data_IF_168178274566
#
_entry.id   IF_168178274566
#
_cell.length_a   1.000
_cell.length_b   1.000
_cell.length_c   1.000
_cell.angle_alpha   90.00
_cell.angle_beta   90.00
_cell.angle_gamma   90.00
#
_symmetry.space_group_name_H-M   'P 1'
#
loop_
_entity.id
_entity.type
_entity.pdbx_description
1 polymer ?
#
# COMPACT_ATOMS: atom_id res chain seq x y z
N UNK A 1 16.94 5.55 33.19
CA UNK A 1 15.81 4.91 32.64
C UNK A 1 15.36 5.84 31.72
N UNK A 2 14.89 7.00 31.58
CA UNK A 2 14.50 7.60 31.02
C UNK A 2 15.53 8.45 30.01
N UNK A 3 16.17 8.02 29.11
CA UNK A 3 16.73 9.56 28.18
C UNK A 3 15.80 9.56 26.86
N UNK A 4 14.05 9.51 26.48
CA UNK A 4 13.29 9.28 25.82
C UNK A 4 13.31 11.12 24.91
N UNK A 5 13.59 12.10 26.13
CA UNK A 5 12.53 13.67 25.53
C UNK A 5 13.89 14.54 25.43
N UNK A 6 14.69 14.44 24.71
CA UNK A 6 15.27 15.26 24.21
C UNK A 6 15.24 15.06 22.53
N UNK A 7 13.86 15.36 22.54
CA UNK A 7 13.52 15.57 21.24
C UNK A 7 13.54 16.97 20.34
N UNK A 8 14.33 16.66 19.33
CA UNK A 8 14.61 17.83 18.77
C UNK A 8 14.04 18.02 17.41
N UNK A 9 13.15 19.29 17.43
CA UNK A 9 12.33 19.16 15.94
C UNK A 9 12.96 19.92 15.03
N UNK A 10 14.43 20.16 15.23
CA UNK A 10 15.26 20.22 13.57
C UNK A 10 15.65 19.21 13.09
N UNK A 11 15.29 18.33 13.27
CA UNK A 11 15.61 16.97 11.99
C UNK A 11 14.39 16.71 11.58
N UNK A 12 13.25 17.14 12.26
CA UNK A 12 11.67 16.87 10.95
C UNK A 12 11.51 17.07 9.52
N UNK A 13 11.07 16.52 8.97
CA UNK A 13 11.05 16.43 7.81
C UNK A 13 9.52 16.57 7.43
N UNK A 14 9.18 18.16 8.06
CA UNK A 14 8.22 18.55 7.41
C UNK A 14 6.75 18.39 6.14
N UNK A 15 8.28 18.41 4.87
CA UNK A 15 7.72 18.20 3.40
C UNK A 15 7.16 16.84 3.80
N UNK A 16 8.01 15.80 4.02
CA UNK A 16 6.93 14.15 3.63
C UNK A 16 6.08 14.15 4.21
N UNK A 17 5.65 15.11 5.77
CA UNK A 17 4.25 15.08 6.65
C UNK A 17 2.96 15.84 5.66
N UNK A 18 3.52 16.86 5.29
CA UNK A 18 2.39 17.92 4.36
C UNK A 18 2.36 17.06 2.97
N UNK A 19 2.93 16.83 2.94
CA UNK A 19 2.91 16.02 1.47
C UNK A 19 1.37 14.82 1.60
N UNK A 20 2.08 14.21 2.39
CA UNK A 20 0.67 12.94 2.40
C UNK A 20 -0.16 13.62 3.48
N UNK A 21 -0.64 14.53 4.20
CA UNK A 21 -1.34 15.59 4.87
C UNK A 21 -2.20 16.07 3.53
N UNK A 22 -1.81 16.74 2.70
CA UNK A 22 -2.76 17.13 1.36
C UNK A 22 -2.86 16.26 0.51
N UNK A 23 -2.35 15.12 0.13
CA UNK A 23 -2.71 13.65 -0.17
C UNK A 23 -4.33 13.71 0.10
N UNK A 24 -4.02 13.41 1.56
CA UNK A 24 -5.02 12.89 2.10
C UNK A 24 -6.30 13.35 2.39
N UNK A 25 -6.23 15.11 2.11
CA UNK A 25 -7.07 16.50 1.85
C UNK A 25 -7.83 16.14 1.22
N UNK A 26 -7.39 15.98 -0.65
CA UNK A 26 -7.75 15.73 -1.69
C UNK A 26 -8.31 14.24 -1.99
N UNK A 27 -7.79 13.30 -0.96
CA UNK A 27 -8.71 11.84 -1.16
C UNK A 27 -9.88 12.59 -0.27
N UNK A 28 -10.02 12.90 1.08
CA UNK A 28 -11.51 13.49 1.53
C UNK A 28 -11.95 14.53 0.85
N UNK A 29 -11.73 15.14 0.13
CA UNK A 29 -12.58 16.24 -0.76
C UNK A 29 -13.39 14.73 -1.73
N UNK A 30 -12.74 13.85 -2.51
CA UNK A 30 -13.02 13.22 -3.42
C UNK A 30 -14.03 12.20 -2.72
N UNK A 31 -13.60 11.65 -1.56
CA UNK A 31 -14.89 10.91 -0.95
C UNK A 31 -15.68 11.69 -0.47
N UNK A 32 -16.06 12.46 -0.11
CA UNK A 32 -17.08 14.02 0.32
C UNK A 32 -18.07 13.52 -1.09
N UNK A 33 -17.31 14.33 -2.11
CA UNK A 33 -18.12 14.36 -3.45
C UNK A 33 -18.83 12.89 -3.77
N UNK A 34 -18.42 11.61 -3.75
CA UNK A 34 -19.04 10.52 -4.23
C UNK A 34 -19.74 9.92 -2.99
N UNK A 35 -19.64 10.37 -1.45
CA UNK A 35 -20.54 10.27 -0.49
C UNK A 35 -21.96 11.11 -0.66
N UNK A 36 -21.60 12.20 -1.40
CA UNK A 36 -22.86 13.41 -1.28
C UNK A 36 -24.00 12.42 -2.73
N UNK A 37 -23.50 11.74 -3.46
CA UNK A 37 -24.28 11.35 -4.66
C UNK A 37 -25.22 10.36 -3.58
N UNK A 38 -25.04 9.31 -2.43
CA UNK A 38 -25.41 8.14 -1.93
C UNK A 38 -26.69 8.28 -0.96
N UNK A 39 -26.70 9.92 -0.57
CA UNK A 39 -28.02 10.36 0.36
C UNK A 39 -27.12 11.51 1.02
N UNK A 40 -28.28 11.62 2.53
CA UNK A 40 -28.21 12.88 3.07
C UNK A 40 -26.95 12.07 4.08
N UNK A 41 -26.89 11.04 4.26
CA UNK A 41 -25.87 10.57 5.51
C UNK A 41 -24.33 10.40 5.25
N UNK A 42 -23.61 11.46 5.51
CA UNK A 42 -21.99 11.06 4.61
C UNK A 42 -21.73 9.89 5.91
N UNK A 43 -21.57 8.72 5.39
CA UNK A 43 -21.25 7.77 6.32
C UNK A 43 -19.28 7.26 5.90
N UNK A 44 -19.18 7.76 5.10
CA UNK A 44 -17.76 7.51 4.17
C UNK A 44 -16.83 8.80 4.60
N UNK A 45 -17.23 9.70 4.60
CA UNK A 45 -16.34 11.05 4.93
C UNK A 45 -16.15 11.36 6.80
N UNK A 46 -17.80 10.75 7.32
CA UNK A 46 -17.36 10.86 8.54
C UNK A 46 -16.47 9.97 9.31
N UNK A 47 -16.22 8.79 9.16
CA UNK A 47 -15.16 7.93 9.13
C UNK A 47 -13.76 7.81 8.82
N UNK A 48 -14.10 8.34 7.60
CA UNK A 48 -12.32 8.98 7.23
C UNK A 48 -11.96 10.18 7.79
N UNK A 49 -12.53 10.66 8.37
CA UNK A 49 -12.18 12.25 9.33
C UNK A 49 -11.93 11.69 10.62
N UNK A 50 -12.76 10.56 11.39
CA UNK A 50 -11.85 10.03 12.87
C UNK A 50 -10.65 9.31 12.48
N UNK A 51 -10.83 8.54 11.01
CA UNK A 51 -9.28 7.83 11.05
C UNK A 51 -8.36 8.46 10.38
N UNK A 52 -8.25 9.68 10.10
CA UNK A 52 -7.55 11.08 9.78
C UNK A 52 -6.55 11.20 11.06
N UNK A 53 -7.78 12.13 11.67
CA UNK A 53 -7.09 12.71 12.92
C UNK A 53 -6.45 11.39 13.86
N UNK A 54 -7.01 10.40 13.84
CA UNK A 54 -5.86 9.16 14.50
C UNK A 54 -4.61 9.02 13.78
N UNK A 55 -4.50 8.73 12.27
CA UNK A 55 -3.76 8.45 11.86
C UNK A 55 -2.58 9.72 11.96
N UNK A 56 -2.90 10.70 11.90
CA UNK A 56 -1.99 11.77 12.47
C UNK A 56 -1.12 12.02 14.23
N UNK A 57 -2.22 11.18 14.88
CA UNK A 57 -1.78 11.31 16.33
C UNK A 57 -0.61 9.70 16.11
N UNK A 58 -1.07 8.91 15.30
CA UNK A 58 -0.31 7.51 15.13
C UNK A 58 1.04 7.83 14.70
N UNK A 59 1.01 8.93 13.86
CA UNK A 59 2.19 9.56 12.93
C UNK A 59 3.11 10.33 13.95
N UNK A 60 2.40 10.74 15.01
CA UNK A 60 3.62 11.99 15.71
C UNK A 60 4.01 11.03 16.60
N UNK A 61 3.24 10.00 17.53
CA UNK A 61 3.80 9.03 18.41
C UNK A 61 4.79 8.09 17.82
N UNK A 62 4.10 7.57 16.55
CA UNK A 62 5.70 6.77 15.96
C UNK A 62 6.96 7.35 15.42
N UNK A 63 7.10 8.59 15.35
CA UNK A 63 7.95 9.52 14.67
C UNK A 63 9.12 9.96 16.03
N UNK A 64 8.12 10.05 17.23
CA UNK A 64 8.58 10.40 18.50
C UNK A 64 9.77 9.14 19.28
N UNK A 65 9.51 8.19 19.11
CA UNK A 65 10.09 6.66 19.38
C UNK A 65 11.37 6.90 18.70
N UNK A 66 12.49 6.53 19.34
CA UNK A 66 14.05 5.98 18.82
C UNK A 66 14.01 4.68 17.76
N UNK A 67 14.25 5.00 16.65
CA UNK A 67 14.97 3.98 15.69
C UNK A 67 14.93 2.61 16.34
N UNK A 68 16.46 2.96 17.68
CA UNK A 68 16.78 1.38 17.98
C UNK A 68 15.57 0.60 18.63
N UNK A 69 14.04 1.31 18.50
CA UNK A 69 12.95 0.32 19.66
C UNK A 69 12.47 0.04 18.16
N UNK A 70 12.50 0.49 16.91
CA UNK A 70 11.80 -0.25 16.03
C UNK A 70 12.73 -1.94 15.79
N UNK A 71 13.86 -1.11 15.64
CA UNK A 71 15.15 -2.71 15.31
C UNK A 71 14.86 -3.69 16.81
N UNK A 72 14.67 -3.57 17.54
CA UNK A 72 14.93 -4.34 18.92
C UNK A 72 13.40 -5.14 18.62
N UNK A 73 12.30 -4.37 18.17
CA UNK A 73 11.00 -4.68 18.32
C UNK A 73 10.38 -5.34 16.90
N UNK A 74 11.85 -5.85 16.10
CA UNK A 74 12.12 -6.34 14.82
C UNK A 74 10.58 -7.50 14.79
N UNK A 75 11.24 -8.55 15.54
CA UNK A 75 11.06 -9.93 15.39
C UNK A 75 9.44 -10.02 16.40
N UNK A 76 9.50 -9.66 17.50
CA UNK A 76 8.20 -9.43 18.11
C UNK A 76 7.14 -8.93 16.95
N UNK A 77 7.14 -8.05 16.32
CA UNK A 77 6.41 -7.32 15.60
C UNK A 77 6.13 -7.88 14.31
N UNK A 78 6.74 -8.76 13.79
CA UNK A 78 6.66 -9.86 12.65
C UNK A 78 6.03 -10.99 12.93
N UNK A 79 6.21 -11.48 14.86
CA UNK A 79 5.64 -12.79 15.27
C UNK A 79 4.52 -12.08 14.75
N UNK A 80 4.06 -11.21 15.72
CA UNK A 80 2.15 -10.22 15.94
C UNK A 80 1.61 -10.24 14.53
N UNK A 81 2.38 -9.94 13.93
CA UNK A 81 2.00 -9.88 12.47
C UNK A 81 0.91 -11.38 12.02
N UNK A 82 1.99 -12.69 12.40
CA UNK A 82 1.19 -13.85 12.26
C UNK A 82 0.54 -14.34 12.55
N UNK A 83 0.49 -14.28 14.02
CA UNK A 83 -0.72 -14.39 15.13
C UNK A 83 -2.13 -13.65 14.69
N UNK A 84 -1.87 -12.30 14.16
CA UNK A 84 -3.50 -11.28 13.66
C UNK A 84 -3.13 -11.96 12.63
N UNK A 85 -2.56 -12.32 11.52
CA UNK A 85 -3.15 -13.24 10.36
C UNK A 85 -3.49 -14.76 10.52
N UNK A 86 -3.21 -15.30 11.12
CA UNK A 86 -3.74 -16.58 11.77
C UNK A 86 -5.12 -16.29 12.39
N UNK A 87 -5.24 -15.38 13.33
CA UNK A 87 -6.49 -15.18 14.20
C UNK A 87 -7.97 -14.28 13.03
N UNK A 88 -7.61 -13.70 12.20
CA UNK A 88 -8.08 -13.50 11.64
C UNK A 88 -8.77 -14.42 10.32
N UNK A 89 -8.37 -15.48 9.90
CA UNK A 89 -8.73 -16.82 9.32
C UNK A 89 -10.12 -17.17 9.63
N UNK A 90 -9.99 -17.50 11.22
CA UNK A 90 -11.20 -18.17 12.27
C UNK A 90 -12.26 -16.58 12.21
N UNK A 91 -11.24 -15.94 12.90
CA UNK A 91 -12.71 -14.52 13.40
C UNK A 91 -12.86 -13.14 12.60
N UNK A 92 -12.24 -13.53 11.78
CA UNK A 92 -12.56 -12.40 10.64
C UNK A 92 -13.95 -12.27 9.80
N UNK A 93 -14.25 -10.98 9.45
CA UNK A 93 -15.54 -10.89 8.69
C UNK A 93 -15.11 -11.39 7.20
N UNK A 94 -16.24 -11.16 6.58
CA UNK A 94 -15.90 -11.38 4.71
C UNK A 94 -16.65 -10.07 4.25
N UNK A 95 -15.44 -9.55 3.99
CA UNK A 95 -15.64 -8.04 3.05
C UNK A 95 -15.05 -8.36 1.64
N UNK A 96 -16.25 -8.40 0.57
CA UNK A 96 -15.92 -8.17 -0.97
C UNK A 96 -15.21 -9.54 -1.21
N UNK A 97 -15.72 -10.64 -0.51
CA UNK A 97 -14.73 -12.32 -0.75
C UNK A 97 -13.72 -12.31 -0.20
N UNK A 98 -13.25 -11.22 1.08
CA UNK A 98 -11.82 -11.46 1.45
C UNK A 98 -12.17 -12.02 3.09
N UNK A 99 -12.12 -12.67 3.51
CA UNK A 99 -12.17 -13.09 4.82
C UNK A 99 -10.87 -11.88 5.72
N UNK A 100 -11.03 -10.88 5.82
CA UNK A 100 -9.61 -10.30 6.39
C UNK A 100 -9.62 -9.34 7.15
N UNK A 101 -11.13 -9.34 7.95
CA UNK A 101 -10.97 -7.78 8.59
C UNK A 101 -11.54 -8.71 9.90
N UNK A 102 -10.99 -7.57 10.74
CA UNK A 102 -11.88 -7.72 12.17
C UNK A 102 -12.41 -6.42 12.67
N UNK A 103 -14.05 -6.85 12.76
CA UNK A 103 -14.69 -4.94 13.25
C UNK A 103 -14.80 -5.00 14.67
N UNK A 104 -14.45 -3.85 14.84
CA UNK A 104 -14.42 -3.81 16.32
C UNK A 104 -15.35 -1.87 16.40
N UNK A 105 -16.54 -2.23 16.90
CA UNK A 105 -17.03 -0.69 17.46
C UNK A 105 -17.33 0.12 15.90
N UNK A 106 -17.57 0.06 15.16
CA UNK A 106 -17.91 1.06 14.01
C UNK A 106 -16.32 1.07 13.09
N UNK A 107 -15.53 -0.13 13.34
CA UNK A 107 -13.90 0.14 12.79
C UNK A 107 -13.84 -1.01 12.47
N UNK A 108 -13.10 -1.08 10.99
CA UNK A 108 -12.44 -2.15 10.75
C UNK A 108 -10.98 -2.27 10.46
N UNK A 109 -10.20 -3.57 10.79
CA UNK A 109 -9.21 -3.22 10.77
C UNK A 109 -8.34 -4.74 10.10
N UNK A 110 -7.79 -4.41 9.37
CA UNK A 110 -7.22 -5.91 8.21
C UNK A 110 -5.81 -5.68 8.77
N UNK A 111 -5.66 -7.02 9.10
CA UNK A 111 -4.14 -7.45 9.44
C UNK A 111 -3.23 -7.43 8.41
N UNK A 112 -3.22 -7.55 7.26
CA UNK A 112 -2.21 -7.26 6.15
C UNK A 112 -1.67 -5.91 6.15
N UNK A 113 -3.05 -5.31 6.25
CA UNK A 113 -1.96 -4.11 6.43
C UNK A 113 -0.74 -4.12 7.17
N UNK A 114 -0.93 -4.41 9.06
CA UNK A 114 -0.34 -4.38 9.75
C UNK A 114 0.95 -5.44 8.88
N UNK A 115 1.06 -6.41 8.55
CA UNK A 115 2.03 -7.08 7.69
C UNK A 115 2.85 -6.68 6.73
N UNK A 116 2.57 -5.65 6.86
CA UNK A 116 3.61 -4.54 5.78
C UNK A 116 4.25 -4.07 6.34
N UNK A 117 4.09 -3.55 7.47
CA UNK A 117 4.75 -2.44 8.59
C UNK A 117 6.01 -3.79 8.99
N UNK A 118 5.21 -4.71 9.80
CA UNK A 118 6.28 -5.85 10.34
C UNK A 118 7.04 -6.15 9.17
N UNK A 119 7.26 -6.69 8.01
CA UNK A 119 7.85 -7.48 6.89
C UNK A 119 8.75 -6.01 6.60
N UNK A 120 8.44 -4.79 6.58
CA UNK A 120 9.32 -3.75 6.28
C UNK A 120 10.67 -3.74 7.17
N UNK A 121 10.00 -3.65 8.91
CA UNK A 121 10.92 -3.75 9.75
C UNK A 121 11.54 -4.72 9.93
N UNK A 122 11.24 -6.30 9.56
CA UNK A 122 12.36 -7.49 9.69
C UNK A 122 13.03 -7.55 8.38
N UNK A 123 12.62 -7.01 7.51
CA UNK A 123 13.63 -7.18 6.52
C UNK A 123 14.77 -6.19 6.72
N UNK A 124 14.51 -5.02 7.22
CA UNK A 124 15.42 -3.79 7.19
C UNK A 124 16.58 -4.10 8.22
N UNK A 125 16.14 -5.15 9.55
CA UNK A 125 16.82 -5.79 10.32
C UNK A 125 17.43 -6.68 10.24
N UNK A 126 16.98 -7.56 8.94
CA UNK A 126 17.66 -9.01 8.51
C UNK A 126 18.90 -8.26 7.77
N UNK A 127 18.69 -7.68 6.92
CA UNK A 127 19.77 -6.78 6.14
C UNK A 127 20.78 -6.41 6.83
N UNK A 128 20.62 -5.58 7.94
CA UNK A 128 21.71 -5.10 8.89
C UNK A 128 22.77 -5.96 9.16
N UNK A 129 22.24 -7.40 9.73
CA UNK A 129 22.52 -8.37 10.39
C UNK A 129 23.23 -8.93 9.69
N UNK A 130 23.10 -8.68 8.29
CA UNK A 130 24.01 -9.36 7.37
C UNK A 130 25.32 -9.28 6.93
N UNK A 131 25.66 -8.16 7.67
CA UNK A 131 26.83 -7.44 7.86
C UNK A 131 27.09 -6.73 6.17
N UNK A 132 26.83 -6.70 5.14
CA UNK A 132 26.65 -6.63 3.93
C UNK A 132 27.54 -7.69 3.04
N UNK A 133 27.29 -8.89 3.32
CA UNK A 133 27.44 -9.87 2.94
C UNK A 133 26.01 -10.79 2.55
N UNK A 134 25.67 -10.15 1.50
CA UNK A 134 24.66 -10.20 0.32
C UNK A 134 24.62 -11.35 -0.63
N UNK A 135 26.07 -11.78 -0.72
CA UNK A 135 26.33 -12.44 -2.01
C UNK A 135 25.97 -14.17 -2.11
N UNK A 136 25.76 -14.60 -0.82
CA UNK A 136 25.06 -15.68 -0.85
C UNK A 136 23.94 -15.79 -1.18
N UNK A 137 23.35 -17.28 -1.79
CA UNK A 137 22.35 -17.80 -2.25
C UNK A 137 21.41 -17.94 -0.42
N UNK A 138 21.74 -18.52 0.85
CA UNK A 138 20.92 -18.36 1.69
C UNK A 138 20.21 -16.98 1.74
N UNK A 139 20.89 -15.72 1.85
CA UNK A 139 20.73 -14.78 2.40
C UNK A 139 19.35 -14.55 1.82
N UNK A 140 19.35 -14.49 0.29
CA UNK A 140 17.98 -14.43 -0.49
C UNK A 140 16.86 -15.67 -0.07
N UNK A 141 17.29 -16.77 0.36
CA UNK A 141 16.27 -17.56 0.60
C UNK A 141 15.50 -17.11 1.81
N UNK A 142 16.73 -16.80 2.60
CA UNK A 142 15.79 -16.14 4.09
C UNK A 142 14.58 -15.30 4.11
N UNK A 143 15.20 -14.24 3.16
CA UNK A 143 14.50 -12.53 2.99
C UNK A 143 13.27 -12.92 2.60
N UNK A 144 13.04 -14.08 1.38
CA UNK A 144 12.12 -14.88 0.79
C UNK A 144 11.22 -15.76 1.69
N UNK A 145 11.55 -16.10 2.33
CA UNK A 145 11.00 -17.29 3.58
C UNK A 145 10.35 -16.35 3.98
N UNK A 146 11.05 -15.72 4.76
CA UNK A 146 10.28 -14.40 5.54
C UNK A 146 9.29 -13.86 5.42
N UNK A 147 9.04 -13.49 3.80
CA UNK A 147 7.50 -12.73 3.11
C UNK A 147 6.60 -13.52 2.47
N UNK A 148 7.24 -14.98 2.28
CA UNK A 148 6.71 -16.09 1.95
C UNK A 148 5.53 -16.44 3.40
N UNK A 149 6.39 -16.62 4.31
CA UNK A 149 5.11 -17.53 5.30
C UNK A 149 4.06 -15.89 5.57
N UNK A 150 4.08 -14.49 5.22
CA UNK A 150 3.05 -13.85 5.56
C UNK A 150 1.92 -13.85 4.42
N UNK A 151 3.02 -14.15 3.05
CA UNK A 151 2.15 -14.40 1.95
C UNK A 151 1.24 -15.12 1.81
N UNK A 152 1.85 -16.50 2.43
CA UNK A 152 0.91 -17.31 2.61
C UNK A 152 -0.50 -17.31 3.59
N UNK A 153 -0.17 -16.56 4.33
CA UNK A 153 -1.45 -17.00 5.46
C UNK A 153 -2.32 -15.50 4.85
N UNK A 154 -1.81 -14.55 3.80
CA UNK A 154 -2.72 -13.44 3.24
C UNK A 154 -3.82 -14.05 2.37
N UNK A 155 -2.86 -15.32 1.15
CA UNK A 155 -3.19 -15.98 -0.05
C UNK A 155 -4.78 -17.11 0.78
N UNK A 156 -4.34 -17.44 1.86
CA UNK A 156 -5.30 -18.02 2.78
C UNK A 156 -6.57 -16.89 2.88
N UNK A 157 -6.59 -15.69 2.77
CA UNK A 157 -7.58 -14.71 2.74
C UNK A 157 -8.45 -14.07 1.72
N UNK A 158 -8.15 -15.28 0.33
CA UNK A 158 -7.58 -14.55 -0.63
C UNK A 158 -7.75 -13.09 -0.98
N UNK A 159 -6.64 -12.61 -0.58
CA UNK A 159 -5.78 -11.18 -0.60
C UNK A 159 -4.66 -11.46 -1.49
N UNK A 160 -4.85 -11.16 -3.04
CA UNK A 160 -3.85 -11.66 -3.71
C UNK A 160 -3.14 -9.84 -3.91
N UNK A 161 -3.55 -8.77 -3.66
CA UNK A 161 -2.99 -7.85 -3.76
C UNK A 161 -2.60 -7.13 -2.75
N UNK A 162 -2.64 -7.56 -1.66
CA UNK A 162 -1.51 -7.32 -0.73
C UNK A 162 -0.15 -8.33 -0.92
N UNK A 163 -0.76 -9.86 -0.60
CA UNK A 163 0.72 -10.63 -1.17
C UNK A 163 1.10 -10.11 -2.10
N UNK A 164 1.03 -9.13 -2.97
CA UNK A 164 1.92 -8.75 -4.73
C UNK A 164 2.46 -7.85 -3.56
N UNK A 165 1.91 -6.87 -2.92
CA UNK A 165 2.95 -5.52 -2.27
C UNK A 165 4.07 -6.01 -1.43
N UNK A 166 3.47 -7.09 -0.86
CA UNK A 166 5.02 -7.92 0.10
C UNK A 166 6.26 -8.47 -0.92
N UNK A 167 5.44 -9.45 -1.38
CA UNK A 167 6.46 -9.49 -2.79
C UNK A 167 7.48 -9.02 -3.44
N UNK A 168 6.35 -6.85 -3.61
CA UNK A 168 7.51 -6.37 -4.48
C UNK A 168 8.40 -5.77 -3.09
N UNK A 169 7.81 -5.59 -2.14
CA UNK A 169 8.62 -4.93 -1.39
C UNK A 169 9.84 -5.85 -1.03
N UNK A 170 9.88 -7.08 -0.67
CA UNK A 170 11.06 -7.65 -0.52
C UNK A 170 11.56 -7.82 -1.93
N UNK A 171 11.62 -7.58 -3.01
CA UNK A 171 12.20 -8.40 -4.27
C UNK A 171 12.80 -6.76 -4.78
N UNK A 172 12.63 -5.88 -4.82
CA UNK A 172 12.56 -4.43 -4.40
C UNK A 172 13.87 -4.23 -3.47
N UNK A 173 13.54 -4.58 -2.25
CA UNK A 173 14.79 -4.70 -1.26
C UNK A 173 15.95 -5.10 -1.54
N UNK A 174 16.00 -6.36 -1.66
CA UNK A 174 16.77 -7.70 -2.72
C UNK A 174 17.34 -6.97 -3.54
N UNK A 175 16.80 -6.15 -4.55
CA UNK A 175 17.69 -5.31 -5.57
C UNK A 175 18.08 -4.41 -5.25
N UNK A 176 17.84 -3.38 -4.68
CA UNK A 176 18.42 -2.23 -3.78
C UNK A 176 19.81 -2.61 -2.94
N UNK A 177 19.78 -3.69 -2.20
CA UNK A 177 20.95 -3.64 -1.11
C UNK A 177 21.82 -4.58 -2.29
N UNK A 178 21.94 -4.74 -3.61
CA UNK A 178 22.56 -5.59 -4.84
C UNK A 178 23.08 -6.59 -4.39
N UNK A 179 21.92 -7.23 -4.53
CA UNK A 179 22.37 -8.66 -4.16
C UNK A 179 22.60 -9.13 -6.05
N UNK A 180 23.73 -10.29 -5.82
CA UNK A 180 24.13 -10.69 -7.28
C UNK A 180 22.82 -11.20 -8.06
N UNK A 181 22.65 -10.33 -9.76
CA UNK A 181 21.91 -10.55 -10.84
C UNK A 181 21.51 -12.12 -11.27
N UNK A 182 22.70 -13.08 -10.64
CA UNK A 182 22.03 -14.31 -10.90
C UNK A 182 21.08 -15.04 -10.04
N UNK A 183 20.68 -14.35 -8.97
CA UNK A 183 20.25 -14.31 -8.14
C UNK A 183 18.60 -14.06 -8.28
N UNK A 184 18.99 -12.55 -8.85
CA UNK A 184 17.24 -12.03 -8.99
C UNK A 184 16.71 -12.62 -10.74
N UNK A 185 17.84 -12.82 -11.38
CA UNK A 185 17.31 -13.98 -12.69
C UNK A 185 16.93 -14.80 -11.98
N UNK A 186 17.45 -15.87 -11.45
CA UNK A 186 16.90 -16.88 -11.14
C UNK A 186 15.34 -16.68 -10.30
N UNK A 187 15.25 -16.04 -9.72
CA UNK A 187 13.99 -15.40 -8.85
C UNK A 187 13.17 -15.28 -9.85
N UNK A 188 13.22 -14.28 -11.10
CA UNK A 188 12.82 -14.07 -12.14
C UNK A 188 12.12 -15.57 -12.66
N UNK A 189 13.23 -16.51 -12.96
CA UNK A 189 12.99 -17.10 -13.72
C UNK A 189 12.26 -18.11 -13.07
N UNK A 190 12.02 -18.38 -11.68
CA UNK A 190 11.51 -19.20 -10.98
C UNK A 190 9.84 -18.83 -10.74
N UNK A 191 9.31 -17.44 -10.93
CA UNK A 191 8.19 -16.74 -10.47
C UNK A 191 7.72 -17.03 -11.65
N UNK A 192 8.08 -16.67 -13.17
CA UNK A 192 7.75 -17.35 -14.39
C UNK A 192 6.96 -18.66 -14.36
N UNK A 193 8.61 -19.56 -13.92
CA UNK A 193 7.89 -21.14 -14.13
C UNK A 193 6.60 -21.46 -13.50
N UNK A 194 6.79 -20.68 -12.06
CA UNK A 194 5.84 -21.00 -11.56
C UNK A 194 4.21 -20.50 -11.79
N UNK A 195 4.08 -19.40 -12.01
CA UNK A 195 3.18 -18.83 -13.07
C UNK A 195 2.31 -20.21 -14.24
N UNK A 196 3.44 -20.39 -15.10
CA UNK A 196 3.47 -21.08 -16.47
C UNK A 196 2.81 -22.61 -15.88
N UNK A 197 3.40 -23.15 -14.82
CA UNK A 197 2.92 -24.36 -14.15
C UNK A 197 1.42 -24.07 -12.97
N UNK A 198 1.40 -23.38 -12.45
CA UNK A 198 0.03 -22.55 -12.25
C UNK A 198 -0.82 -22.70 -13.35
N UNK A 199 -0.32 -21.83 -14.44
CA UNK A 199 -1.36 -22.37 -15.43
C UNK A 199 -2.11 -23.48 -15.80
N UNK A 200 -0.89 -24.25 -16.29
CA UNK A 200 -1.55 -26.07 -16.83
C UNK A 200 -2.36 -26.34 -15.26
N UNK A 201 -1.57 -26.38 -14.16
CA UNK A 201 -1.94 -27.46 -13.69
C UNK A 201 -2.82 -27.30 -12.49
N UNK A 202 -2.50 -25.93 -12.16
CA UNK A 202 -3.14 -25.28 -10.50
C UNK A 202 -4.49 -24.52 -10.33
N UNK A 203 -4.35 -23.37 -11.85
CA UNK A 203 -5.50 -22.57 -11.80
C UNK A 203 -6.87 -23.46 -12.40
N UNK A 204 -7.98 -22.69 -11.46
CA UNK A 204 -9.14 -23.09 -12.07
C UNK A 204 -9.58 -21.94 -12.98
N UNK A 205 -10.66 -22.27 -13.88
CA UNK A 205 -11.16 -22.22 -14.87
C UNK A 205 -11.69 -20.50 -14.76
N UNK A 206 -12.01 -20.16 -13.10
CA UNK A 206 -12.76 -18.52 -13.02
C UNK A 206 -11.19 -18.11 -12.69
N UNK A 207 -10.39 -18.38 -12.20
CA UNK A 207 -8.71 -17.57 -12.15
C UNK A 207 -8.30 -17.33 -13.51
N UNK A 208 -7.83 -18.22 -14.61
CA UNK A 208 -7.68 -17.89 -15.95
C UNK A 208 -8.81 -17.21 -16.37
N UNK A 209 -9.92 -17.28 -16.35
CA UNK A 209 -10.90 -16.22 -16.80
C UNK A 209 -10.88 -14.78 -16.41
N UNK A 210 -10.40 -14.70 -14.84
CA UNK A 210 -10.15 -13.03 -14.70
C UNK A 210 -8.67 -12.81 -15.41
N UNK A 211 -7.85 -13.21 -15.30
CA UNK A 211 -6.80 -12.78 -16.32
C UNK A 211 -6.83 -12.66 -17.99
N UNK A 212 -7.46 -13.76 -18.51
CA UNK A 212 -7.82 -13.69 -19.69
C UNK A 212 -8.75 -12.29 -19.57
N UNK A 213 -9.99 -12.32 -18.64
CA UNK A 213 -10.46 -10.33 -18.86
C UNK A 213 -10.05 -9.50 -18.65
N UNK A 214 -8.70 -9.27 -17.44
CA UNK A 214 -7.96 -8.30 -17.76
C UNK A 214 -7.06 -8.12 -18.87
N UNK A 215 -6.25 -9.34 -19.91
CA UNK A 215 -6.04 -8.72 -20.94
C UNK A 215 -7.24 -8.52 -22.40
N UNK A 216 -8.04 -8.92 -22.40
CA UNK A 216 -9.27 -8.41 -22.96
C UNK A 216 -10.87 -8.56 -22.48
N UNK A 217 -10.93 -7.11 -22.07
CA UNK A 217 -12.12 -6.53 -20.92
C UNK A 217 -13.48 -6.78 -21.78
N UNK A 218 -13.15 -7.18 -23.04
CA UNK A 218 -14.57 -7.31 -23.68
C UNK A 218 -14.87 -8.90 -23.45
N UNK A 219 -14.63 -9.40 -23.27
CA UNK A 219 -14.96 -11.23 -22.37
C UNK A 219 -15.84 -11.07 -20.91
N UNK A 220 -15.82 -9.98 -20.15
CA UNK A 220 -16.70 -9.62 -19.77
C UNK A 220 -17.09 -8.48 -19.71
N UNK A 221 -18.09 -8.18 -20.49
CA UNK A 221 -18.61 -6.78 -20.45
C UNK A 221 -19.48 -6.17 -19.38
N UNK A 222 -20.05 -6.81 -18.58
CA UNK A 222 -21.09 -6.91 -17.55
C UNK A 222 -20.12 -6.88 -15.92
N UNK A 223 -19.22 -7.72 -16.06
CA UNK A 223 -18.34 -7.70 -15.04
C UNK A 223 -17.60 -6.85 -14.93
N UNK A 224 -16.30 -7.60 -14.71
CA UNK A 224 -14.40 -6.75 -14.15
C UNK A 224 -14.32 -6.02 -15.35
N UNK A 225 -14.47 -6.38 -16.54
CA UNK A 225 -14.07 -5.81 -18.11
C UNK A 225 -15.11 -4.06 -18.29
N UNK A 226 -16.09 -4.05 -17.71
CA UNK A 226 -17.16 -3.15 -17.35
C UNK A 226 -16.54 -2.10 -16.89
N UNK A 227 -15.78 -2.72 -15.56
CA UNK A 227 -15.82 -2.09 -14.41
C UNK A 227 -14.27 -0.78 -14.99
N UNK A 228 -13.09 -1.64 -15.57
CA UNK A 228 -12.21 -1.19 -16.09
C UNK A 228 -12.45 -0.57 -17.32
N UNK A 229 -13.28 -0.47 -18.28
CA UNK A 229 -13.72 0.03 -19.22
C UNK A 229 -14.13 1.29 -19.11
N UNK A 230 -15.05 1.40 -18.00
CA UNK A 230 -15.92 2.52 -17.19
C UNK A 230 -14.67 3.56 -16.64
N UNK A 231 -13.82 3.04 -15.77
CA UNK A 231 -12.47 3.73 -15.63
C UNK A 231 -11.90 4.70 -16.20
N UNK A 232 -11.77 3.51 -17.33
CA UNK A 232 -10.83 4.62 -18.34
C UNK A 232 -11.73 5.78 -19.26
N UNK A 233 -12.63 5.57 -19.39
CA UNK A 233 -13.97 6.63 -19.40
C UNK A 233 -13.98 7.70 -18.60
N UNK A 234 -13.98 7.56 -17.13
CA UNK A 234 -13.74 8.51 -16.07
C UNK A 234 -12.14 9.30 -16.49
N UNK A 235 -11.27 8.62 -16.50
CA UNK A 235 -10.33 9.13 -16.44
C UNK A 235 -10.15 10.27 -17.79
N UNK A 236 -10.67 9.35 -19.19
CA UNK A 236 -10.92 10.66 -20.55
C UNK A 236 -11.66 11.41 -20.47
N UNK A 237 -12.48 11.37 -19.76
CA UNK A 237 -13.45 12.08 -19.53
C UNK A 237 -13.70 13.92 -18.84
N UNK A 238 -12.47 13.41 -18.11
CA UNK A 238 -11.66 14.94 -16.72
C UNK A 238 -10.80 16.15 -17.98
N UNK A 239 -10.26 15.66 -18.86
CA UNK A 239 -10.09 16.51 -19.81
C UNK A 239 -8.22 17.21 -19.42
N UNK A 240 -8.20 18.43 -19.61
CA UNK A 240 -7.11 19.07 -19.23
C UNK A 240 -7.59 19.60 -17.35
N UNK A 241 -8.80 20.49 -17.38
CA UNK A 241 -9.55 20.42 -15.92
C UNK A 241 -10.41 19.81 -15.22
N UNK A 242 -10.93 18.91 -15.72
CA UNK A 242 -11.87 17.92 -14.66
C UNK A 242 -13.00 18.90 -15.30
N UNK A 243 -14.20 17.81 -14.83
CA UNK A 243 -15.86 18.44 -14.35
C UNK A 243 -15.93 19.16 -13.48
N UNK A 244 -14.92 19.15 -12.61
CA UNK A 244 -15.64 20.10 -11.12
C UNK A 244 -15.32 18.69 -10.27
N UNK A 245 -15.32 18.89 -9.20
CA UNK A 245 -15.55 18.10 -7.88
C UNK A 245 -17.09 18.22 -8.19
N UNK A 246 -17.93 16.50 -7.65
CA UNK A 246 -19.13 16.86 -7.39
C UNK A 246 -20.06 16.46 -8.77
N UNK A 247 -19.40 16.93 -10.05
CA UNK A 247 -20.03 17.21 -11.33
C UNK A 247 -19.36 15.68 -12.37
N UNK A 248 -18.83 14.59 -11.87
CA UNK A 248 -18.32 13.03 -12.36
C UNK A 248 -19.57 13.07 -12.84
N UNK A 249 -19.93 12.48 -14.06
CA UNK A 249 -20.96 11.72 -14.43
C UNK A 249 -20.24 10.08 -14.15
N UNK A 250 -19.32 9.46 -14.20
CA UNK A 250 -19.09 8.07 -14.10
C UNK A 250 -19.41 7.76 -12.11
N UNK A 251 -18.26 8.33 -11.90
CA UNK A 251 -18.63 8.68 -10.46
C UNK A 251 -19.40 9.14 -9.55
N UNK A 252 -20.21 9.75 -9.71
CA UNK A 252 -21.59 10.20 -9.42
C UNK A 252 -23.19 9.12 -9.80
N UNK A 253 -23.07 8.46 -11.34
CA UNK A 253 -23.76 7.94 -11.37
C UNK A 253 -23.45 6.54 -11.08
N UNK A 254 -22.74 6.15 -10.38
CA UNK A 254 -22.26 4.92 -9.95
C UNK A 254 -22.34 3.73 -10.58
N UNK A 255 -21.48 4.32 -11.67
CA UNK A 255 -21.04 3.13 -12.89
C UNK A 255 -19.62 2.81 -12.46
N UNK A 256 -18.90 3.34 -11.74
CA UNK A 256 -17.46 2.56 -11.11
C UNK A 256 -18.17 2.06 -9.41
N UNK A 257 -18.00 0.69 -9.15
CA UNK A 257 -18.22 -0.45 -8.10
C UNK A 257 -17.00 0.73 -7.30
N UNK A 258 -17.39 0.67 -5.78
CA UNK A 258 -16.36 1.68 -4.83
C UNK A 258 -15.41 2.38 -5.40
N UNK A 259 -16.26 2.90 -6.35
CA UNK A 259 -15.01 4.53 -6.57
C UNK A 259 -14.54 5.15 -5.47
N UNK A 260 -14.94 5.35 -4.13
CA UNK A 260 -13.93 6.01 -2.89
C UNK A 260 -12.84 5.09 -2.90
N UNK A 261 -12.99 3.59 -2.91
CA UNK A 261 -11.72 2.76 -2.40
C UNK A 261 -10.73 2.57 -3.54
N UNK A 262 -11.36 1.32 -4.55
CA UNK A 262 -10.54 0.65 -5.91
C UNK A 262 -10.66 2.14 -6.96
N UNK A 263 -11.14 2.64 -7.48
CA UNK A 263 -11.09 3.46 -8.67
C UNK A 263 -11.24 4.76 -8.12
N UNK A 264 -10.25 5.34 -7.14
CA UNK A 264 -10.38 6.78 -6.82
C UNK A 264 -9.59 8.10 -7.60
N UNK A 265 -8.44 6.62 -8.25
CA UNK A 265 -7.72 7.46 -9.25
C UNK A 265 -8.71 8.11 -10.44
N UNK A 266 -9.79 7.69 -10.72
CA UNK A 266 -10.42 7.43 -12.02
C UNK A 266 -11.64 8.73 -11.59
N UNK A 267 -12.00 8.93 -10.18
CA UNK A 267 -12.46 9.70 -9.70
C UNK A 267 -11.87 11.40 -9.66
N UNK A 268 -10.80 10.98 -9.12
CA UNK A 268 -9.65 12.76 -9.04
C UNK A 268 -9.56 12.87 -10.70
N UNK A 269 -9.25 11.41 -11.88
CA UNK A 269 -8.98 12.22 -13.59
C UNK A 269 -9.97 12.27 -13.83
N UNK A 270 -11.57 12.32 -13.79
CA UNK A 270 -12.85 13.06 -13.94
C UNK A 270 -13.85 14.32 -13.18
N UNK A 271 -13.00 14.19 -12.25
CA UNK A 271 -13.35 15.66 -11.46
C UNK A 271 -12.15 16.48 -11.12
N UNK A 272 -10.77 16.32 -11.22
CA UNK A 272 -10.07 17.34 -11.06
C UNK A 272 -9.08 17.20 -12.79
N UNK A 273 -9.50 16.49 -13.49
CA UNK A 273 -8.47 16.70 -15.15
C UNK A 273 -7.14 15.82 -14.75
N UNK A 274 -6.52 16.60 -15.89
CA UNK A 274 -5.18 16.13 -16.15
C UNK A 274 -4.26 16.92 -14.92
N UNK A 275 -4.46 18.11 -14.42
CA UNK A 275 -4.05 19.11 -13.94
C UNK A 275 -3.88 18.14 -12.31
N UNK A 276 -5.41 18.15 -12.17
CA UNK A 276 -5.28 17.66 -10.36
C UNK A 276 -4.92 15.99 -10.33
N UNK A 277 -4.89 15.17 -10.98
CA UNK A 277 -4.48 14.43 -11.27
C UNK A 277 -2.56 14.18 -11.40
N UNK A 278 -1.86 15.50 -11.96
CA UNK A 278 -0.72 15.53 -12.20
C UNK A 278 -0.09 16.34 -10.55
N UNK A 279 -1.05 16.82 -10.25
CA UNK A 279 -0.56 17.79 -8.69
C UNK A 279 -0.44 16.20 -7.60
N UNK A 280 -1.43 15.44 -8.02
CA UNK A 280 -1.47 13.99 -7.10
C UNK A 280 -0.06 13.40 -7.42
N UNK A 281 0.54 13.14 -8.76
CA UNK A 281 1.74 12.79 -9.03
C UNK A 281 2.97 13.42 -8.33
N UNK A 282 2.64 14.38 -8.55
CA UNK A 282 3.93 15.51 -8.05
C UNK A 282 4.24 15.07 -6.59
N UNK A 283 2.89 14.92 -5.67
CA UNK A 283 2.92 15.39 -4.56
C UNK A 283 3.65 13.79 -3.87
N UNK A 284 2.99 12.43 -4.71
CA UNK A 284 3.51 11.07 -4.50
C UNK A 284 5.12 11.18 -4.97
N UNK A 285 5.55 11.67 -6.03
CA UNK A 285 6.73 11.93 -6.44
C UNK A 285 7.86 12.19 -5.06
N UNK A 286 7.08 13.92 -4.48
CA UNK A 286 7.77 14.12 -3.56
C UNK A 286 8.11 13.55 -2.09
N UNK A 287 6.80 12.64 -1.64
CA UNK A 287 6.68 12.14 -0.45
C UNK A 287 7.55 10.58 -0.71
N UNK A 288 7.95 9.88 -1.96
CA UNK A 288 9.05 9.26 -2.23
C UNK A 288 10.08 9.40 -2.12
N UNK A 289 10.55 10.63 -2.83
CA UNK A 289 11.98 11.21 -3.23
C UNK A 289 12.37 11.53 -1.37
N UNK A 290 11.63 12.41 -0.82
CA UNK A 290 12.20 12.20 0.66
C UNK A 290 12.35 11.18 1.01
N UNK A 291 11.45 9.94 1.09
CA UNK A 291 12.05 8.85 2.21
C UNK A 291 13.17 8.07 1.51
N UNK A 292 13.65 7.82 0.36
CA UNK A 292 14.93 8.16 -0.47
C UNK A 292 16.00 8.73 0.43
N UNK A 293 15.70 9.78 -0.09
CA UNK A 293 16.52 10.71 0.55
C UNK A 293 16.95 10.84 2.52
N UNK A 294 15.70 10.14 3.06
CA UNK A 294 16.24 9.85 4.29
C UNK A 294 17.36 8.61 4.24
N UNK A 295 16.92 7.26 3.18
CA UNK A 295 17.45 6.31 3.44
C UNK A 295 18.84 6.79 3.07
N UNK A 296 19.28 7.66 2.23
CA UNK A 296 20.65 7.61 1.64
C UNK A 296 21.69 8.64 2.77
N UNK A 297 21.10 9.27 3.66
CA UNK A 297 21.83 9.99 4.72
C UNK A 297 21.78 9.44 5.69
N UNK A 298 21.18 8.34 6.25
CA UNK A 298 21.00 7.65 7.11
C UNK A 298 22.40 6.86 7.51
N UNK A 299 22.46 6.81 9.14
CA UNK A 299 24.01 6.79 9.64
C UNK A 299 24.20 5.36 9.58
N UNK A 300 23.30 4.53 9.70
CA UNK A 300 23.50 2.97 10.09
C UNK A 300 22.69 2.07 8.79
N UNK A 301 22.96 0.97 8.67
CA UNK A 301 22.01 0.16 7.68
C UNK A 301 20.42 0.09 7.74
N UNK A 302 20.32 -0.08 8.84
CA UNK A 302 18.78 -0.39 9.68
C UNK A 302 17.74 1.19 9.09
N UNK A 303 18.43 2.38 9.94
CA UNK A 303 17.69 3.48 9.56
C UNK A 303 17.90 3.77 8.06
N UNK A 304 18.86 3.12 7.16
CA UNK A 304 18.73 3.00 5.73
C UNK A 304 17.45 2.42 5.02
N UNK A 305 17.52 1.20 5.31
CA UNK A 305 16.61 0.08 4.71
C UNK A 305 15.15 0.12 5.44
N UNK A 306 14.91 0.96 6.29
CA UNK A 306 13.03 0.92 7.14
C UNK A 306 12.31 2.04 5.93
N UNK A 307 13.74 3.47 5.93
CA UNK A 307 12.17 4.61 5.21
C UNK A 307 12.77 3.66 3.39
N UNK A 308 13.82 3.09 3.10
CA UNK A 308 13.21 2.25 1.66
C UNK A 308 12.40 1.45 1.38
N UNK A 309 12.31 0.78 2.64
CA UNK A 309 11.16 -0.46 2.65
C UNK A 309 9.96 0.42 2.79
N UNK A 310 9.66 0.98 3.19
CA UNK A 310 8.32 1.96 3.27
C UNK A 310 8.30 2.63 2.03
N UNK A 311 9.36 3.54 1.31
CA UNK A 311 9.13 3.83 -0.08
C UNK A 311 8.44 2.85 -0.78
N UNK A 312 9.23 1.23 -0.89
CA UNK A 312 9.05 0.39 -1.38
C UNK A 312 7.07 0.10 -1.44
N UNK A 313 6.72 0.08 -0.30
CA UNK A 313 5.28 -0.25 0.15
C UNK A 313 4.47 0.88 -0.54
N UNK A 314 4.67 2.04 -0.63
CA UNK A 314 3.48 3.07 -1.40
C UNK A 314 3.81 2.59 -2.64
N UNK A 315 5.14 2.92 -3.21
CA UNK A 315 5.51 2.80 -4.52
C UNK A 315 4.60 1.79 -5.20
N UNK A 316 4.84 0.13 -5.01
CA UNK A 316 3.80 -0.84 -5.16
C UNK A 316 2.37 -0.52 -5.09
N UNK A 317 1.67 -0.18 -3.99
CA UNK A 317 1.00 0.45 -3.68
C UNK A 317 0.35 1.19 -5.18
N UNK A 318 0.95 2.35 -5.33
CA UNK A 318 0.79 3.92 -6.14
C UNK A 318 0.82 3.05 -7.53
N UNK A 319 1.61 2.10 -8.19
CA UNK A 319 1.65 1.36 -9.21
C UNK A 319 0.61 0.50 -9.88
N UNK A 320 0.09 -0.60 -8.52
CA UNK A 320 -0.91 -0.87 -8.60
C UNK A 320 -1.86 -0.08 -8.37
N UNK A 321 -2.69 0.68 -7.83
CA UNK A 321 -3.83 1.30 -7.52
C UNK A 321 -3.59 2.42 -9.64
N UNK A 322 -2.81 2.94 -9.74
CA UNK A 322 -3.09 3.61 -11.06
C UNK A 322 -2.99 2.63 -12.37
N UNK A 323 -2.28 1.56 -11.99
CA UNK A 323 -1.95 0.93 -13.38
C UNK A 323 -3.68 0.21 -13.04
N UNK A 324 -4.16 -0.38 -12.43
CA UNK A 324 -5.20 -0.66 -12.58
C UNK A 324 -6.50 0.03 -12.75
N UNK A 325 -6.14 1.34 -12.71
CA UNK A 325 -7.37 2.74 -13.03
C UNK A 325 -7.50 2.99 -14.59
N UNK A 326 -6.17 2.24 -14.72
CA UNK A 326 -5.63 2.59 -16.70
C UNK A 326 -6.14 1.56 -17.17
N UNK A 327 -6.13 0.57 -16.82
CA UNK A 327 -5.91 -0.86 -17.58
C UNK A 327 -4.68 -1.52 -17.64
N UNK A 328 -4.03 -1.16 -17.25
CA UNK A 328 -2.28 -1.20 -17.55
C UNK A 328 -1.82 -2.46 -16.24
N UNK A 329 -2.94 -2.68 -15.22
CA UNK A 329 -2.54 -3.91 -14.54
C UNK A 329 -4.10 -4.33 -13.80
N UNK A 330 -3.93 -5.58 -13.26
CA UNK A 330 -5.42 -6.30 -12.62
C UNK A 330 -6.13 -5.61 -12.03
N UNK A 331 -7.54 -5.36 -11.30
CA UNK A 331 -7.96 -4.88 -10.19
C UNK A 331 -7.98 -5.80 -8.98
N UNK A 332 -7.02 -5.35 -8.02
CA UNK A 332 -6.91 -6.12 -7.21
C UNK A 332 -7.33 -5.79 -5.43
N UNK A 333 -8.41 -4.19 -5.74
CA UNK A 333 -8.55 -4.43 -4.69
C UNK A 333 -7.42 -3.60 -3.34
N UNK A 334 -6.34 -3.24 -4.01
CA UNK A 334 -5.59 -2.41 -3.54
C UNK A 334 -5.80 -1.08 -2.94
N UNK A 335 -5.77 -0.64 -1.76
CA UNK A 335 -6.07 1.45 -1.70
C UNK A 335 -4.80 1.68 -2.02
N UNK A 336 -5.22 2.95 -2.73
CA UNK A 336 -4.01 4.25 -2.97
C UNK A 336 -3.80 5.03 -1.41
N UNK A 337 -2.41 4.97 -1.51
CA UNK A 337 -2.29 5.66 -0.39
C UNK A 337 -2.73 6.63 0.13
N UNK A 338 -3.16 7.17 1.67
CA UNK A 338 -3.43 8.36 1.92
C UNK A 338 -4.75 8.73 1.19
N UNK A 339 -5.13 8.41 -0.70
CA UNK A 339 -6.42 9.07 -1.21
C UNK A 339 -7.21 8.29 -0.73
N UNK A 340 -7.31 6.79 -1.40
CA UNK A 340 -8.17 6.21 -1.14
C UNK A 340 -9.37 6.08 0.19
N UNK A 341 -10.55 5.71 0.28
CA UNK A 341 -11.60 4.99 1.88
C UNK A 341 -10.81 4.00 2.13
N UNK A 342 -10.13 4.15 3.52
CA UNK A 342 -10.00 2.98 3.97
C UNK A 342 -9.22 3.31 5.66
N UNK A 343 -9.94 3.30 6.82
CA UNK A 343 -9.44 4.08 8.07
C UNK A 343 -8.30 3.43 8.81
N UNK A 344 -8.50 1.70 8.20
CA UNK A 344 -6.92 0.82 8.61
C UNK A 344 -5.80 1.12 7.86
N UNK A 345 -6.12 1.26 6.70
CA UNK A 345 -4.60 1.79 5.63
C UNK A 345 -4.30 2.85 6.15
N UNK A 346 -5.05 3.82 5.86
CA UNK A 346 -4.71 5.45 6.35
C UNK A 346 -3.96 5.62 7.93
N UNK A 347 -3.94 5.05 8.53
CA UNK A 347 -3.84 4.66 10.25
C UNK A 347 -2.61 3.98 9.48
N UNK A 348 -2.18 2.93 9.22
CA UNK A 348 -0.98 2.47 9.04
C UNK A 348 -0.12 2.68 8.30
N UNK A 349 -0.30 3.66 6.79
CA UNK A 349 -0.15 4.77 5.98
C UNK A 349 0.66 5.47 7.14
N UNK A 350 0.33 6.59 7.86
CA UNK A 350 0.70 7.33 9.17
C UNK A 350 1.42 6.35 9.92
N UNK A 351 1.52 5.37 10.47
CA UNK A 351 2.12 4.85 10.83
C UNK A 351 3.96 4.55 10.03
N UNK A 352 3.59 3.70 8.75
CA UNK A 352 4.61 3.95 8.00
C UNK A 352 5.40 4.97 8.38
N UNK A 353 5.08 5.81 7.71
CA UNK A 353 5.60 7.59 7.81
C UNK A 353 6.35 7.31 9.36
N UNK A 354 5.86 7.67 9.72
CA UNK A 354 6.38 8.05 11.30
C UNK A 354 7.32 7.19 12.21
N UNK A 355 7.64 6.00 11.44
CA UNK A 355 8.47 4.74 11.76
C UNK A 355 9.73 5.47 10.92
N UNK A 356 9.65 5.38 9.60
CA UNK A 356 10.52 6.11 8.42
C UNK A 356 10.92 7.60 9.16
N UNK A 357 10.32 8.62 9.39
CA UNK A 357 10.64 10.00 9.82
C UNK A 357 11.46 9.49 11.20
N UNK A 358 11.18 8.46 12.18
CA UNK A 358 12.04 8.09 13.26
C UNK A 358 13.48 7.80 12.96
N UNK A 359 13.66 7.04 11.81
CA UNK A 359 14.93 6.87 11.38
C UNK A 359 15.97 7.92 10.75
N UNK A 360 14.98 9.27 9.89
CA UNK A 360 15.84 10.53 10.00
C UNK A 360 16.16 11.52 11.05
N UNK A 361 15.36 11.15 12.14
CA UNK A 361 15.81 11.67 13.13
C UNK A 361 16.39 11.25 14.19
N UNK A 362 16.91 9.60 13.92
CA UNK A 362 17.92 9.46 14.85
C UNK A 362 19.70 9.59 14.13
N UNK A 363 18.94 9.88 12.72
CA UNK A 363 20.38 10.05 11.94
C UNK A 363 21.23 11.76 12.10
#
# INVERSE_FOLDING_TARGET
MLRFLKVSWRNFDWILFFSAFILSLVGLSTIYSVDLSRGDVLNFTSRQVIALVLAILVFFISSFLHVSFYESAARPVYFLAIVLLIAVLFLGATIRGTTGWFRFFGFSFQPAEFAKVALVILLAWRIERQARRFDKWQFVLVMFTLTLVLVGFILLQPDLGSASILLSVCFGLLVLVGTKKKYIFGIIGLATLAVVIGWFFVFQDYQKDRIMTFIDPTLDPLGSGYNVTQSIIAVGSGQFLGRGLGFGSQSQLHFLPEAQTDFIVSVIGEELGFVGFFIVLALYFILLWRLVNMAYNARNDFASFLPLGVSLVFFSHIVVNIGAAVGLLPVTGVTLPFLSYGGSSLIINFLLLGIAESAARSS
#
